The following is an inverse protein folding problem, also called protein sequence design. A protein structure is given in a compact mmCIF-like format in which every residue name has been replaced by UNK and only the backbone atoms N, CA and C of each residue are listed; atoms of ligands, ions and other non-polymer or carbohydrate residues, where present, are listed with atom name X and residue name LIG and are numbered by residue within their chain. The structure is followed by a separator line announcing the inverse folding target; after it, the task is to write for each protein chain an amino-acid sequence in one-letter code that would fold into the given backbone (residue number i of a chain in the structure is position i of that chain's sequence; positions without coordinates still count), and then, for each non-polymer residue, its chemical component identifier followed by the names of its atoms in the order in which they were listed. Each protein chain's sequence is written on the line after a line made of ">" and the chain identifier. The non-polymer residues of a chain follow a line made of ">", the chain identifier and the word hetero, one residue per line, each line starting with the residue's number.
data_IF_994508651244
#
_entry.id   IF_994508651244
#
_cell.length_a   1.000
_cell.length_b   1.000
_cell.length_c   1.000
_cell.angle_alpha   90.00
_cell.angle_beta   90.00
_cell.angle_gamma   90.00
#
_symmetry.space_group_name_H-M   'P 1'
#
loop_
_entity.id
_entity.type
_entity.pdbx_description
1 polymer ?
#
# COMPACT_ATOMS: atom_id res chain seq x y z
N UNK A 1 -6.08 15.30 7.14
CA UNK A 1 -5.65 16.73 6.41
C UNK A 1 -4.91 16.81 5.54
N UNK A 2 -3.89 15.97 5.17
CA UNK A 2 -2.69 16.21 4.00
C UNK A 2 -3.91 15.50 2.76
N UNK A 3 -4.33 14.05 2.69
CA UNK A 3 -5.36 14.12 1.83
C UNK A 3 -6.72 14.97 1.33
N UNK A 4 -7.09 15.71 2.13
CA UNK A 4 -8.12 17.32 1.84
C UNK A 4 -7.00 18.14 1.43
N UNK A 5 -6.00 18.81 1.70
CA UNK A 5 -5.24 19.79 1.09
C UNK A 5 -4.51 19.43 -0.30
N UNK A 6 -4.29 18.45 -0.49
CA UNK A 6 -3.98 18.02 -1.75
C UNK A 6 -4.82 17.80 -2.77
N UNK A 7 -6.08 17.26 -2.26
CA UNK A 7 -7.29 17.53 -2.72
C UNK A 7 -7.54 15.88 -3.23
N UNK A 8 -6.77 15.15 -3.07
CA UNK A 8 -6.76 13.59 -2.98
C UNK A 8 -8.29 13.12 -2.40
N UNK A 9 -8.47 13.67 -1.42
CA UNK A 9 -10.41 12.85 -0.91
C UNK A 9 -11.54 13.67 -1.45
N UNK A 10 -11.09 14.69 -2.80
CA UNK A 10 -11.83 14.99 -3.31
C UNK A 10 -12.09 14.28 -4.66
N UNK A 11 -11.25 14.05 -5.19
CA UNK A 11 -11.02 13.20 -6.13
C UNK A 11 -11.17 11.47 -6.17
N UNK A 12 -11.04 11.37 -4.55
CA UNK A 12 -11.19 9.68 -4.68
C UNK A 12 -13.21 9.79 -4.46
N UNK A 13 -13.73 10.67 -3.64
CA UNK A 13 -14.94 10.62 -3.87
C UNK A 13 -15.95 11.00 -4.79
N UNK A 14 -15.24 11.93 -5.88
CA UNK A 14 -15.56 12.20 -7.85
C UNK A 14 -15.14 11.73 -8.34
N UNK A 15 -14.18 10.47 -8.21
CA UNK A 15 -13.89 9.68 -9.27
C UNK A 15 -14.80 8.41 -9.51
N UNK A 16 -14.83 7.68 -10.81
CA UNK A 16 -15.85 6.73 -10.86
C UNK A 16 -14.50 5.79 -10.49
N UNK A 17 -15.39 4.29 -10.24
CA UNK A 17 -14.37 2.93 -10.09
C UNK A 17 -13.62 2.64 -11.49
N UNK A 18 -14.35 2.74 -12.45
CA UNK A 18 -13.74 3.15 -14.01
C UNK A 18 -14.42 3.21 -14.63
N UNK A 19 -14.19 3.85 -16.07
CA UNK A 19 -14.94 4.43 -16.45
C UNK A 19 -14.86 3.53 -17.91
N UNK A 20 -15.95 3.28 -19.18
CA UNK A 20 -15.93 2.84 -20.17
C UNK A 20 -14.64 2.84 -21.19
N UNK A 21 -14.51 3.90 -21.26
CA UNK A 21 -12.98 3.92 -22.19
C UNK A 21 -11.73 2.78 -21.24
N UNK A 22 -11.54 2.64 -20.05
CA UNK A 22 -11.00 1.94 -19.44
C UNK A 22 -10.76 0.84 -19.02
N UNK A 23 -12.45 -0.06 -19.51
CA UNK A 23 -13.29 -1.24 -20.00
C UNK A 23 -12.47 -1.78 -21.26
N UNK A 24 -12.83 -1.20 -22.18
CA UNK A 24 -12.39 -1.30 -23.61
C UNK A 24 -10.76 -1.42 -23.72
N UNK A 25 -10.02 -0.98 -22.64
CA UNK A 25 -8.62 -1.16 -22.97
C UNK A 25 -8.38 -2.10 -22.66
N UNK A 26 -7.62 -3.17 -23.33
CA UNK A 26 -6.83 -4.19 -22.86
C UNK A 26 -5.98 -4.35 -21.78
N UNK A 27 -5.05 -3.04 -22.01
CA UNK A 27 -3.71 -2.88 -21.15
C UNK A 27 -4.24 -2.75 -19.57
N UNK A 28 -5.19 -1.66 -19.54
CA UNK A 28 -5.67 -1.61 -18.69
C UNK A 28 -6.36 -2.76 -17.56
N UNK A 29 -6.98 -3.01 -17.74
CA UNK A 29 -7.65 -4.51 -17.94
C UNK A 29 -6.56 -5.59 -17.40
N UNK A 30 -5.01 -6.00 -17.87
CA UNK A 30 -4.15 -6.97 -17.31
C UNK A 30 -3.65 -5.72 -16.29
N UNK A 31 -3.46 -4.85 -16.66
CA UNK A 31 -2.26 -4.38 -15.51
C UNK A 31 -2.99 -3.88 -14.37
N UNK A 32 -4.70 -4.04 -14.39
CA UNK A 32 -5.22 -3.70 -13.13
C UNK A 32 -5.71 -5.78 -12.10
N UNK A 33 -5.82 -6.32 -13.37
CA UNK A 33 -5.51 -7.91 -12.34
C UNK A 33 -4.22 -8.25 -11.79
N UNK A 34 -3.41 -7.85 -12.90
CA UNK A 34 -1.62 -8.29 -12.35
C UNK A 34 -1.59 -7.56 -11.13
N UNK A 35 -1.98 -6.23 -10.80
CA UNK A 35 -1.86 -5.22 -9.63
C UNK A 35 -2.40 -6.08 -8.83
N UNK A 36 -3.58 -6.44 -8.90
CA UNK A 36 -4.23 -6.92 -7.76
C UNK A 36 -3.55 -8.40 -7.51
N UNK A 37 -3.72 -8.92 -8.17
CA UNK A 37 -2.68 -10.39 -8.26
C UNK A 37 -1.62 -10.36 -7.63
N UNK A 38 -0.78 -9.56 -7.69
CA UNK A 38 0.91 -9.12 -6.82
C UNK A 38 0.19 -8.95 -5.89
N UNK A 39 -0.61 -8.14 -5.32
CA UNK A 39 -1.23 -7.78 -4.02
C UNK A 39 -1.27 -9.16 -3.25
N UNK A 40 -2.19 -9.29 -3.63
CA UNK A 40 -2.52 -11.18 -3.12
C UNK A 40 -1.73 -12.04 -2.85
N UNK A 41 -0.68 -12.12 -3.91
CA UNK A 41 0.60 -12.84 -3.30
C UNK A 41 1.61 -12.82 -2.70
N UNK A 42 1.84 -11.25 -2.63
CA UNK A 42 2.96 -10.70 -2.15
C UNK A 42 2.78 -10.45 -0.55
N UNK A 43 1.47 -9.86 -0.53
CA UNK A 43 1.40 -9.14 1.18
C UNK A 43 0.71 -10.51 2.12
N UNK A 44 -0.16 -11.22 1.78
CA UNK A 44 -0.51 -12.35 2.43
C UNK A 44 0.20 -13.55 2.32
N UNK A 45 1.24 -13.85 1.66
CA UNK A 45 2.11 -15.04 1.02
C UNK A 45 3.48 -14.87 1.21
N UNK A 46 4.13 -13.58 0.67
CA UNK A 46 5.70 -13.01 1.11
C UNK A 46 5.49 -11.98 2.68
N UNK A 47 5.37 -11.41 3.20
CA UNK A 47 5.03 -10.60 3.75
C UNK A 47 4.79 -11.11 5.19
N UNK A 48 3.28 -11.44 5.03
CA UNK A 48 2.80 -12.27 6.04
C UNK A 48 3.63 -13.78 6.86
N UNK A 49 4.08 -14.01 5.56
CA UNK A 49 5.08 -15.48 6.39
C UNK A 49 6.69 -14.91 6.72
N UNK A 50 7.08 -14.05 6.08
CA UNK A 50 8.43 -13.82 6.74
C UNK A 50 8.20 -12.39 7.51
N UNK A 51 6.86 -12.13 8.35
CA UNK A 51 6.36 -11.23 9.91
C UNK A 51 5.39 -11.79 10.48
N UNK A 52 6.12 -12.84 11.16
CA UNK A 52 4.81 -13.66 11.96
C UNK A 52 5.52 -12.70 12.93
N UNK A 53 4.12 -12.45 13.89
CA UNK A 53 3.92 -11.61 15.17
C UNK A 53 3.88 -12.50 16.40
N UNK A 54 4.45 -12.21 17.62
CA UNK A 54 4.36 -13.05 18.76
C UNK A 54 3.23 -13.87 18.92
N UNK A 55 2.88 -15.09 19.34
CA UNK A 55 1.63 -15.73 19.86
C UNK A 55 0.39 -15.06 19.97
N UNK A 56 -0.39 -14.64 19.64
CA UNK A 56 -1.60 -14.06 19.25
C UNK A 56 -3.13 -14.30 18.77
N UNK A 57 -3.92 -14.67 19.90
CA UNK A 57 -5.36 -15.18 19.25
C UNK A 57 -5.26 -13.93 18.34
N UNK A 58 -6.12 -15.30 17.48
CA UNK A 58 -5.84 -14.56 16.10
C UNK A 58 -7.95 -13.77 16.39
N UNK A 59 -7.86 -13.03 15.69
CA UNK A 59 -9.13 -12.45 15.90
C UNK A 59 -9.17 -11.34 14.46
N UNK A 60 -9.91 -12.26 13.43
CA UNK A 60 -9.69 -11.77 12.14
C UNK A 60 -10.20 -10.80 11.68
N UNK A 61 -11.76 -10.34 12.55
CA UNK A 61 -12.44 -9.20 12.09
C UNK A 61 -11.81 -8.17 12.90
N UNK A 62 -11.57 -8.32 13.72
CA UNK A 62 -10.59 -6.80 14.23
C UNK A 62 -8.96 -6.52 13.03
N UNK A 63 -8.51 -7.93 12.81
CA UNK A 63 -7.19 -7.78 11.77
C UNK A 63 -7.90 -7.16 10.46
N UNK A 64 -9.05 -7.27 10.45
CA UNK A 64 -9.31 -6.97 9.02
C UNK A 64 -10.20 -5.34 9.11
N UNK A 65 -10.33 -4.56 10.12
CA UNK A 65 -11.09 -3.58 10.14
C UNK A 65 -9.48 -2.90 10.57
N UNK A 66 -9.07 -3.63 11.21
CA UNK A 66 -7.28 -2.49 10.99
C UNK A 66 -6.46 -2.06 9.87
N UNK A 67 -6.99 -3.15 9.03
CA UNK A 67 -5.74 -3.53 7.90
C UNK A 67 -6.90 -2.48 7.15
N UNK A 68 -7.94 -2.37 6.95
CA UNK A 68 -8.92 -1.27 6.39
C UNK A 68 -8.64 0.19 6.33
N UNK A 69 -8.68 0.23 8.08
CA UNK A 69 -8.21 1.84 8.60
C UNK A 69 -6.74 2.56 7.65
N UNK A 70 -5.62 1.36 8.11
CA UNK A 70 -4.76 1.42 7.98
C UNK A 70 -4.26 1.51 6.36
N UNK A 71 -4.59 0.96 5.58
CA UNK A 71 -4.66 0.96 4.03
C UNK A 71 -5.75 1.77 3.13
N UNK A 72 -6.87 2.22 3.94
CA UNK A 72 -7.33 3.68 3.43
C UNK A 72 -6.29 4.93 3.46
N UNK A 73 -5.20 4.94 4.92
CA UNK A 73 -4.35 6.19 5.31
C UNK A 73 -3.27 6.15 4.23
N UNK A 74 -2.85 4.83 4.42
CA UNK A 74 -1.52 5.04 3.56
C UNK A 74 -2.08 4.95 2.24
N UNK A 75 -2.89 4.41 1.40
CA UNK A 75 -3.09 5.07 0.25
C UNK A 75 -3.59 6.16 0.12
N UNK A 76 -4.50 6.84 0.75
CA UNK A 76 -4.50 8.45 0.74
C UNK A 76 -3.15 9.17 0.94
N UNK A 77 -2.22 8.90 1.78
CA UNK A 77 -1.11 9.50 2.55
C UNK A 77 -0.35 9.42 0.97
N UNK A 78 -0.10 8.44 0.13
CA UNK A 78 0.38 7.74 -1.56
C UNK A 78 -0.10 8.90 -2.35
N UNK A 79 -1.29 9.12 -2.50
CA UNK A 79 -2.31 9.21 -3.57
C UNK A 79 -1.53 10.99 -3.28
N UNK A 80 -1.96 11.83 -1.91
CA UNK A 80 -1.78 12.47 -1.25
C UNK A 80 0.27 13.40 -1.69
N UNK A 81 1.08 12.71 -2.13
CA UNK A 81 2.46 12.77 -1.70
C UNK A 81 2.47 12.99 -3.50
N UNK A 82 1.74 11.83 -4.45
CA UNK A 82 2.17 11.41 -5.56
C UNK A 82 1.22 13.29 -6.37
N UNK A 83 0.13 13.94 -5.55
CA UNK A 83 -0.64 14.92 -6.04
C UNK A 83 0.28 16.22 -5.83
N UNK A 84 0.89 16.34 -4.32
CA UNK A 84 1.57 17.59 -4.30
C UNK A 84 2.77 17.48 -5.53
N UNK A 85 3.31 16.04 -5.94
CA UNK A 85 4.72 16.29 -6.39
C UNK A 85 4.26 16.69 -7.75
N UNK A 86 3.10 16.33 -8.06
CA UNK A 86 2.74 16.57 -9.67
C UNK A 86 2.61 18.45 -10.20
N UNK A 87 2.29 19.22 -8.94
CA UNK A 87 1.83 20.27 -8.71
C UNK A 87 3.26 21.24 -9.00
N UNK A 88 4.52 20.34 -9.14
CA UNK A 88 5.93 21.05 -9.28
C UNK A 88 6.07 20.99 -11.42
N UNK A 89 5.13 20.69 -11.74
CA UNK A 89 5.20 20.94 -13.21
C UNK A 89 6.24 19.99 -13.71
N UNK A 90 7.09 18.75 -13.10
CA UNK A 90 7.58 17.48 -13.85
C UNK A 90 6.71 17.45 -14.50
N UNK A 91 7.68 16.79 -15.65
CA UNK A 91 7.21 15.64 -16.61
C UNK A 91 6.75 14.47 -15.67
N UNK A 92 5.79 13.37 -16.32
CA UNK A 92 5.07 12.08 -15.84
C UNK A 92 6.10 11.37 -15.08
N UNK A 93 7.45 10.99 -15.53
CA UNK A 93 8.44 10.41 -15.04
C UNK A 93 9.11 10.82 -14.09
N UNK A 94 9.66 12.16 -14.07
CA UNK A 94 9.79 12.92 -13.22
C UNK A 94 9.18 13.23 -11.70
N UNK A 95 7.59 13.16 -12.20
CA UNK A 95 6.92 12.85 -10.83
C UNK A 95 6.75 11.61 -10.18
N UNK A 96 6.56 10.79 -11.29
CA UNK A 96 7.19 9.20 -10.74
C UNK A 96 7.96 9.18 -9.88
N UNK A 97 9.30 9.56 -10.42
CA UNK A 97 10.35 9.59 -9.86
C UNK A 97 10.50 10.13 -8.42
N UNK A 98 10.29 11.25 -8.30
CA UNK A 98 10.57 12.34 -7.13
C UNK A 98 9.30 11.97 -6.26
N UNK A 99 7.84 11.32 -6.68
CA UNK A 99 7.39 10.12 -5.47
C UNK A 99 7.54 9.29 -5.41
N UNK A 100 8.27 8.20 -5.71
CA UNK A 100 8.61 7.02 -5.51
C UNK A 100 9.68 7.63 -4.14
N UNK A 101 10.79 7.70 -4.66
CA UNK A 101 11.62 8.43 -3.58
C UNK A 101 11.71 9.01 -2.57
N UNK A 102 10.30 10.03 -2.06
CA UNK A 102 9.81 10.41 -1.05
C UNK A 102 9.10 8.89 -0.38
N UNK A 103 8.61 8.61 -0.74
CA UNK A 103 7.86 7.29 -0.29
C UNK A 103 8.90 6.32 0.32
N UNK A 104 9.50 5.94 -0.47
CA UNK A 104 10.75 5.26 -0.43
C UNK A 104 11.55 5.76 0.74
N UNK A 105 12.03 6.69 1.61
CA UNK A 105 13.07 7.01 2.62
C UNK A 105 11.57 7.15 3.39
N UNK A 106 10.70 7.11 3.07
CA UNK A 106 9.90 7.44 4.47
C UNK A 106 9.42 6.00 4.94
N UNK A 107 8.90 4.78 3.82
CA UNK A 107 8.16 3.58 4.52
C UNK A 107 9.38 2.92 5.04
N UNK A 108 10.78 2.92 5.35
CA UNK A 108 11.80 2.35 6.53
C UNK A 108 11.20 2.83 7.73
N UNK A 109 11.09 4.31 7.65
CA UNK A 109 11.05 4.78 9.22
C UNK A 109 9.78 4.72 10.05
N UNK A 110 8.95 4.01 8.48
CA UNK A 110 7.58 3.76 9.27
C UNK A 110 7.23 2.42 9.98
N UNK A 111 7.98 1.58 9.45
CA UNK A 111 8.24 0.25 9.25
C UNK A 111 8.74 -0.24 10.63
N UNK A 112 10.05 0.68 10.51
CA UNK A 112 10.45 0.11 12.34
C UNK A 112 10.05 0.66 13.30
N UNK A 113 9.64 2.37 13.06
CA UNK A 113 8.76 2.52 14.04
C UNK A 113 7.89 1.86 14.91
N UNK A 114 6.80 1.17 14.08
CA UNK A 114 5.62 0.43 14.15
C UNK A 114 5.22 -0.67 13.75
N UNK A 115 5.52 -1.57 12.57
CA UNK A 115 5.66 -2.74 11.92
C UNK A 115 6.19 -3.59 12.83
N UNK A 116 8.03 -3.53 12.51
CA UNK A 116 8.62 -4.47 12.92
C UNK A 116 8.83 -4.23 14.36
N UNK A 117 8.68 -3.08 14.83
CA UNK A 117 8.26 -3.20 16.51
C UNK A 117 7.54 -4.78 17.60
N UNK A 118 6.53 -5.35 16.71
CA UNK A 118 6.00 -6.00 17.11
C UNK A 118 6.02 -8.23 16.07
N UNK A 119 7.78 -7.47 15.28
CA UNK A 119 8.08 -9.33 15.06
C UNK A 119 8.82 -9.55 15.96
N UNK A 120 8.76 -11.03 15.89
CA UNK A 120 9.55 -11.88 17.00
C UNK A 120 10.57 -11.43 16.49
N UNK A 121 11.86 -11.52 17.13
CA UNK A 121 13.32 -11.02 17.36
C UNK A 121 13.61 -12.03 16.00
N UNK A 122 14.14 -13.42 15.96
CA UNK A 122 13.97 -14.24 15.59
C UNK A 122 13.90 -14.30 13.80
N UNK A 123 12.42 -13.62 13.35
CA UNK A 123 12.40 -13.03 12.34
C UNK A 123 12.57 -12.21 11.80
N UNK A 124 13.16 -11.04 12.63
CA UNK A 124 13.12 -9.76 12.08
C UNK A 124 15.22 -9.88 11.99
N UNK A 125 15.36 -10.47 11.15
CA UNK A 125 16.56 -10.62 10.56
C UNK A 125 16.72 -9.48 8.73
N UNK A 126 18.40 -9.39 8.66
CA UNK A 126 18.51 -8.58 8.01
C UNK A 126 17.96 -9.01 6.41
N UNK A 127 17.60 -10.41 6.59
CA UNK A 127 17.13 -10.85 5.27
C UNK A 127 16.03 -11.00 5.25
N UNK A 128 15.33 -11.47 5.91
CA UNK A 128 13.99 -10.77 6.17
C UNK A 128 13.28 -9.94 5.78
N UNK A 129 13.79 -8.60 6.66
CA UNK A 129 13.90 -7.72 5.76
C UNK A 129 14.21 -7.15 4.34
N UNK A 130 15.11 -8.00 3.82
CA UNK A 130 15.70 -7.09 2.33
C UNK A 130 14.52 -8.14 1.50
N UNK A 131 13.82 -9.44 2.49
CA UNK A 131 12.38 -10.35 1.22
C UNK A 131 11.43 -9.17 1.09
N UNK A 132 10.91 -8.76 2.29
CA UNK A 132 10.11 -7.88 2.39
C UNK A 132 9.82 -6.57 1.67
N UNK A 133 11.14 -5.82 1.79
CA UNK A 133 11.49 -5.09 0.84
C UNK A 133 11.42 -4.89 -0.94
N UNK A 134 11.83 -6.21 -1.43
CA UNK A 134 12.29 -6.64 -2.46
C UNK A 134 11.17 -6.84 -3.16
N UNK A 135 10.40 -8.14 -1.99
CA UNK A 135 9.40 -8.78 -2.76
C UNK A 135 8.26 -8.12 -2.48
N UNK A 136 7.79 -6.98 -1.59
CA UNK A 136 6.56 -6.53 -1.33
C UNK A 136 6.76 -5.28 -1.65
N UNK A 137 7.61 -4.13 -0.61
CA UNK A 137 6.98 -2.99 -0.71
C UNK A 137 7.70 -2.01 -2.06
N UNK A 138 8.78 -2.40 -2.76
CA UNK A 138 9.34 -1.99 -3.41
C UNK A 138 8.44 -1.89 -4.69
N UNK A 139 8.07 -3.02 -5.31
CA UNK A 139 7.25 -3.54 -5.89
C UNK A 139 6.20 -2.75 -6.14
N UNK A 140 5.35 -2.99 -4.77
CA UNK A 140 4.23 -2.24 -4.83
C UNK A 140 3.78 -0.84 -5.05
N UNK A 141 5.01 -0.02 -4.59
CA UNK A 141 4.94 1.65 -4.87
C UNK A 141 5.58 1.75 -6.33
N UNK A 142 6.02 0.65 -7.13
CA UNK A 142 7.04 0.89 -8.46
C UNK A 142 5.52 0.41 -8.78
N UNK A 143 4.91 -0.51 -8.98
CA UNK A 143 4.30 -1.17 -9.97
C UNK A 143 2.63 0.01 -9.79
N UNK A 144 2.59 0.65 -8.64
CA UNK A 144 1.13 1.10 -7.88
C UNK A 144 1.35 2.48 -8.54
N UNK A 145 2.51 3.56 -8.26
CA UNK A 145 2.76 4.78 -9.17
C UNK A 145 2.48 4.76 -10.73
N UNK A 146 2.98 3.44 -11.22
CA UNK A 146 3.12 3.46 -12.67
C UNK A 146 1.85 3.21 -12.68
N UNK A 147 0.94 2.23 -12.37
CA UNK A 147 -0.50 2.28 -12.25
C UNK A 147 -1.33 3.89 -12.04
N UNK A 148 -0.69 4.38 -11.66
CA UNK A 148 -1.34 5.58 -11.07
C UNK A 148 -1.24 6.69 -11.98
N UNK A 149 -0.03 6.61 -12.63
CA UNK A 149 1.09 7.53 -13.62
C UNK A 149 0.21 7.16 -15.23
N UNK A 150 -0.39 5.99 -15.55
CA UNK A 150 -0.83 5.51 -16.53
C UNK A 150 -2.00 5.72 -16.58
N UNK A 151 -3.09 5.61 -15.78
CA UNK A 151 -4.39 5.45 -15.67
C UNK A 151 -5.43 6.60 -14.73
N UNK A 152 -4.80 7.12 -14.14
CA UNK A 152 -5.09 8.07 -12.80
C UNK A 152 -6.13 7.24 -12.15
N UNK A 153 -6.24 6.07 -11.98
CA UNK A 153 -7.43 5.85 -11.51
C UNK A 153 -7.31 5.32 -10.10
N UNK A 154 -7.91 6.69 -8.94
CA UNK A 154 -6.95 6.90 -7.71
C UNK A 154 -8.00 5.64 -7.01
N UNK A 155 -9.45 5.47 -7.74
CA UNK A 155 -10.12 4.47 -6.18
C UNK A 155 -9.20 2.69 -6.83
N UNK A 156 -8.98 2.96 -7.52
CA UNK A 156 -8.44 1.24 -7.98
C UNK A 156 -6.97 1.23 -6.92
N UNK A 157 -5.72 2.21 -6.95
CA UNK A 157 -4.72 2.93 -6.26
C UNK A 157 -4.87 2.59 -4.92
N UNK A 158 -5.86 3.37 -4.43
CA UNK A 158 -5.99 3.34 -2.74
C UNK A 158 -6.67 1.82 -2.87
N UNK A 159 -7.48 0.96 -2.92
CA UNK A 159 -8.23 0.14 -2.98
C UNK A 159 -7.18 -1.07 -3.00
N UNK A 160 -6.03 -0.99 -3.53
CA UNK A 160 -4.87 -1.67 -3.24
C UNK A 160 -3.75 -1.30 -2.54
N UNK A 161 -3.76 -0.66 -1.70
CA UNK A 161 -3.18 -0.50 -0.51
C UNK A 161 -4.53 -0.85 0.54
N UNK A 162 -5.66 -0.83 0.69
CA UNK A 162 -6.50 -1.51 1.44
C UNK A 162 -6.63 -2.91 2.00
N UNK A 163 -6.48 -3.55 0.48
CA UNK A 163 -6.32 -5.33 0.28
C UNK A 163 -5.09 -5.55 0.64
N UNK A 164 -3.60 -4.66 0.68
CA UNK A 164 -2.37 -5.48 0.75
C UNK A 164 -2.67 -5.25 2.40
N UNK A 165 -3.08 -4.12 3.41
CA UNK A 165 -2.78 -3.95 4.87
C UNK A 165 -4.22 -4.86 5.55
N UNK A 166 -4.87 -5.11 4.97
CA UNK A 166 -5.87 -6.19 5.35
C UNK A 166 -5.32 -6.90 5.12
N UNK A 167 -5.39 -8.27 3.97
CA UNK A 167 -4.40 -9.18 3.98
C UNK A 167 -3.42 -9.93 4.71
N UNK A 168 -2.20 -8.44 4.43
CA UNK A 168 -1.44 -8.64 5.92
C UNK A 168 -1.64 -8.53 7.69
N UNK A 169 -2.65 -7.67 7.54
CA UNK A 169 -2.76 -7.40 9.12
C UNK A 169 -3.73 -8.71 9.37
N UNK A 170 -4.93 -9.77 8.42
CA UNK A 170 -4.78 -11.04 8.86
C UNK A 170 -4.12 -11.94 8.86
N UNK A 171 -3.32 -12.08 7.62
CA UNK A 171 -1.45 -12.92 7.81
C UNK A 171 -1.46 -13.14 8.95
N UNK A 172 -0.89 -12.02 9.06
CA UNK A 172 0.27 -11.83 10.77
C UNK A 172 -0.32 -11.68 11.88
N UNK A 173 -1.73 -11.77 11.78
CA UNK A 173 -2.81 -11.86 12.81
C UNK A 173 -1.85 -10.73 14.14
N UNK A 174 -1.72 -9.12 13.16
CA UNK A 174 -1.64 -8.23 13.58
C UNK A 174 -2.16 -7.92 14.77
N UNK A 175 -2.26 -7.52 16.04
CA UNK A 175 -2.84 -6.32 16.82
C UNK A 175 -3.41 -5.17 16.73
N UNK A 176 -4.33 -5.27 16.72
CA UNK A 176 -4.69 -3.48 16.44
C UNK A 176 -4.21 -2.74 17.45
N UNK A 177 -3.71 -1.51 17.31
CA UNK A 177 -3.08 -1.09 18.39
C UNK A 177 -3.93 -0.47 20.04
N UNK A 178 -5.38 -1.17 19.85
CA UNK A 178 -5.88 -0.75 21.22
C UNK A 178 -6.25 -1.96 21.81
N UNK A 179 -5.62 -3.00 21.17
CA UNK A 179 -5.52 -4.28 21.81
C UNK A 179 -4.45 -4.60 22.91
N UNK A 180 -4.03 -4.58 24.42
CA UNK A 180 -3.19 -4.61 24.99
C UNK A 180 -2.16 -6.15 24.81
N UNK A 181 -1.14 -6.05 24.90
CA UNK A 181 -0.48 -7.23 24.71
C UNK A 181 -0.57 -8.53 25.21
#
# INVERSE_FOLDING_TARGET
>A
LLSYLSGGMQLLLESPVYTAAQLGNPNWVLYTLGLYAFILIAYPGVWAYFTPVFERRKNTLVSALFGFLWGSSSGQLFLSVWLIVGRLGLPDWGTWLATFTVLAAWQPNWHNIYWDHYIAPEHDTPMTQKIKALGCHIPNMAIGLTYLTLYENYLIFVSTQVIACMSAGIGMRYPAPWVAP
#
